data_IF_675301787221
#
_entry.id   IF_675301787221
#
_cell.length_a   1.000
_cell.length_b   1.000
_cell.length_c   1.000
_cell.angle_alpha   90.00
_cell.angle_beta   90.00
_cell.angle_gamma   90.00
#
_symmetry.space_group_name_H-M   'P 1'
#
loop_
_entity.id
_entity.type
_entity.pdbx_description
1 polymer ?
#
# COMPACT_ATOMS: atom_id res chain seq x y z
N UNK A 1 54.36 -17.00 -61.04
CA UNK A 1 54.63 -16.36 -60.21
C UNK A 1 54.37 -15.10 -59.31
N UNK A 2 54.52 -16.03 -58.16
CA UNK A 2 54.39 -14.56 -56.76
C UNK A 2 52.79 -13.50 -56.62
N UNK A 3 52.65 -13.90 -55.47
CA UNK A 3 52.92 -14.38 -54.28
C UNK A 3 52.02 -13.71 -53.31
N UNK A 4 50.73 -13.77 -52.77
CA UNK A 4 50.45 -14.15 -51.20
C UNK A 4 50.13 -12.42 -50.49
N UNK A 5 49.43 -12.25 -49.58
CA UNK A 5 48.20 -12.29 -49.31
C UNK A 5 47.50 -11.65 -48.39
N UNK A 6 46.71 -11.89 -47.53
CA UNK A 6 46.44 -11.33 -46.21
C UNK A 6 45.47 -10.19 -46.05
N UNK A 7 44.48 -9.98 -45.84
CA UNK A 7 43.47 -9.25 -45.02
C UNK A 7 42.64 -10.07 -44.07
N UNK A 8 42.68 -10.63 -43.10
CA UNK A 8 41.93 -11.40 -41.99
C UNK A 8 40.81 -10.39 -41.07
N UNK A 9 39.84 -10.72 -41.80
CA UNK A 9 38.72 -9.97 -40.95
C UNK A 9 37.82 -11.07 -40.17
N UNK A 10 38.27 -11.90 -39.26
CA UNK A 10 38.15 -12.74 -38.44
C UNK A 10 37.03 -11.88 -37.14
N UNK A 11 35.64 -12.17 -37.93
CA UNK A 11 34.48 -11.14 -36.53
C UNK A 11 34.28 -12.32 -35.85
N UNK A 12 35.11 -12.61 -34.72
CA UNK A 12 34.43 -13.37 -33.25
C UNK A 12 33.78 -12.23 -33.09
N UNK A 13 32.82 -12.37 -33.41
CA UNK A 13 31.18 -11.92 -32.23
C UNK A 13 31.23 -12.78 -31.58
N UNK A 14 31.18 -13.36 -29.99
CA UNK A 14 31.54 -13.54 -29.04
C UNK A 14 29.88 -13.33 -28.17
N UNK A 15 28.88 -13.73 -28.27
CA UNK A 15 27.99 -13.24 -27.81
C UNK A 15 28.05 -14.53 -26.37
N UNK A 16 29.19 -13.97 -25.49
CA UNK A 16 29.06 -14.13 -24.13
C UNK A 16 27.95 -13.24 -23.74
N UNK A 17 26.85 -13.55 -22.57
CA UNK A 17 26.02 -13.11 -21.68
C UNK A 17 24.78 -12.75 -21.69
N UNK A 18 23.95 -13.40 -22.43
CA UNK A 18 22.76 -13.39 -21.19
C UNK A 18 23.09 -13.42 -19.97
N UNK A 19 23.08 -12.42 -19.25
CA UNK A 19 22.93 -12.59 -18.11
C UNK A 19 22.06 -13.01 -17.20
N UNK A 20 21.92 -14.02 -16.68
CA UNK A 20 20.90 -14.36 -15.40
C UNK A 20 19.68 -13.24 -16.07
N UNK A 21 18.63 -13.70 -16.94
CA UNK A 21 17.20 -13.26 -16.62
C UNK A 21 16.87 -13.44 -14.92
N UNK A 22 17.11 -12.14 -14.66
CA UNK A 22 15.88 -12.47 -13.11
C UNK A 22 14.99 -13.03 -13.29
N UNK A 23 14.93 -14.59 -12.66
CA UNK A 23 13.56 -15.13 -12.75
C UNK A 23 12.43 -14.34 -11.97
N UNK A 24 11.92 -13.64 -12.48
CA UNK A 24 10.15 -13.05 -12.29
C UNK A 24 9.63 -14.40 -11.93
N UNK A 25 9.86 -14.51 -10.79
CA UNK A 25 9.13 -15.73 -10.19
C UNK A 25 7.62 -15.25 -10.48
N UNK A 26 7.03 -16.37 -11.55
CA UNK A 26 5.56 -16.66 -11.53
C UNK A 26 4.69 -16.20 -10.51
N UNK A 27 5.12 -16.09 -9.11
CA UNK A 27 4.04 -16.30 -8.19
C UNK A 27 4.58 -14.80 -8.13
N UNK A 28 4.93 -13.72 -8.59
CA UNK A 28 5.05 -12.46 -8.39
C UNK A 28 3.75 -11.55 -9.59
N UNK A 29 3.23 -12.23 -10.69
CA UNK A 29 2.22 -11.55 -10.93
C UNK A 29 0.62 -11.48 -9.95
N UNK A 30 0.81 -12.41 -9.06
CA UNK A 30 -0.37 -12.14 -8.18
C UNK A 30 -0.03 -10.64 -7.11
N UNK A 31 0.79 -10.33 -6.71
CA UNK A 31 0.85 -8.99 -6.39
C UNK A 31 1.26 -7.94 -7.35
N UNK A 32 -0.28 -7.65 -7.43
CA UNK A 32 -0.32 -5.94 -7.75
C UNK A 32 0.15 -4.60 -7.00
N UNK A 33 1.01 -4.41 -5.89
CA UNK A 33 1.28 -3.73 -4.82
C UNK A 33 1.42 -2.78 -5.95
N UNK A 34 1.17 -1.48 -5.68
CA UNK A 34 1.42 -0.26 -6.43
C UNK A 34 1.46 0.96 -5.30
N UNK A 35 2.66 0.61 -4.63
CA UNK A 35 2.90 2.00 -3.29
C UNK A 35 3.28 2.96 -3.72
N UNK A 36 2.14 4.35 -4.70
CA UNK A 36 2.44 5.28 -5.07
C UNK A 36 1.46 6.55 -4.55
N UNK A 37 1.42 7.53 -4.49
CA UNK A 37 0.71 8.46 -4.99
C UNK A 37 1.20 9.59 -5.60
N UNK A 38 0.21 10.80 -5.79
CA UNK A 38 -0.12 11.57 -7.02
C UNK A 38 -0.54 12.80 -6.77
N UNK A 39 0.97 13.80 -5.21
CA UNK A 39 0.84 14.98 -5.64
C UNK A 39 0.87 16.06 -6.72
N UNK A 40 0.17 17.08 -7.24
CA UNK A 40 0.18 17.72 -8.78
C UNK A 40 0.45 16.60 -9.61
N UNK A 41 -0.19 16.06 -9.88
CA UNK A 41 -0.08 14.98 -11.11
C UNK A 41 1.32 14.10 -11.12
N UNK A 42 2.16 14.14 -9.78
CA UNK A 42 3.60 13.59 -10.01
C UNK A 42 3.43 12.23 -9.21
N UNK A 43 3.88 11.15 -10.05
CA UNK A 43 4.24 10.15 -8.74
C UNK A 43 5.22 9.83 -7.85
N UNK A 44 4.73 9.93 -6.88
CA UNK A 44 5.87 9.59 -5.39
C UNK A 44 5.84 8.70 -4.67
N UNK A 45 7.30 7.69 -4.83
CA UNK A 45 7.07 6.83 -4.31
C UNK A 45 6.83 6.51 -2.64
N UNK A 46 5.87 5.84 -1.75
CA UNK A 46 5.66 5.62 -0.38
C UNK A 46 6.80 4.75 -0.05
N UNK A 47 7.05 3.47 -0.63
CA UNK A 47 8.23 3.23 0.07
C UNK A 47 8.15 1.32 -0.81
N UNK A 48 8.95 0.80 -0.39
CA UNK A 48 8.96 -0.45 -0.72
C UNK A 48 8.40 -1.45 0.19
N UNK A 49 7.45 -2.43 -0.07
CA UNK A 49 6.89 -3.24 0.92
C UNK A 49 7.27 -3.98 1.78
N UNK A 50 7.22 -3.72 3.15
CA UNK A 50 7.49 -4.42 4.24
C UNK A 50 6.58 -6.31 4.29
N UNK A 51 7.93 -6.85 4.36
CA UNK A 51 7.22 -8.11 4.57
C UNK A 51 6.78 -9.15 6.06
N UNK A 52 7.35 -8.11 6.93
CA UNK A 52 6.85 -8.73 8.09
C UNK A 52 5.96 -7.79 9.06
N UNK A 53 5.05 -7.50 7.98
CA UNK A 53 4.07 -6.43 8.59
C UNK A 53 2.49 -6.24 8.01
N UNK A 54 1.44 -6.14 9.05
CA UNK A 54 0.56 -5.89 8.07
C UNK A 54 -0.31 -5.21 8.82
N UNK A 55 -1.50 -4.51 8.34
CA UNK A 55 -2.34 -3.64 8.91
C UNK A 55 -3.45 -3.66 8.63
N UNK A 56 -4.50 -4.19 9.62
CA UNK A 56 -5.83 -4.66 9.82
C UNK A 56 -6.42 -3.76 10.62
N UNK A 57 -7.95 -2.91 9.78
CA UNK A 57 -8.62 -2.37 10.41
C UNK A 57 -10.15 -3.19 10.97
N UNK A 58 -10.67 -2.68 12.95
CA UNK A 58 -11.87 -3.48 12.32
C UNK A 58 -12.92 -3.08 12.86
N UNK A 59 -14.12 -3.53 12.34
CA UNK A 59 -15.15 -2.98 12.25
C UNK A 59 -15.92 -2.57 13.76
N UNK A 60 -16.48 -1.38 13.75
CA UNK A 60 -16.43 -0.67 15.42
C UNK A 60 -17.67 -1.53 16.20
N UNK A 61 -18.58 -2.61 15.65
CA UNK A 61 -19.37 -3.18 15.97
C UNK A 61 -18.84 -4.28 16.94
N UNK A 62 -17.32 -4.55 16.92
CA UNK A 62 -16.75 -5.83 17.96
C UNK A 62 -16.20 -4.31 18.60
N UNK A 63 -15.56 -5.44 19.97
CA UNK A 63 -14.96 -4.77 21.26
C UNK A 63 -13.69 -5.46 20.85
N UNK A 64 -12.94 -4.62 21.84
CA UNK A 64 -11.25 -5.15 21.96
C UNK A 64 -10.98 -6.40 22.57
N UNK A 65 -11.93 -7.19 23.61
CA UNK A 65 -11.98 -8.52 23.55
C UNK A 65 -11.92 -9.54 22.28
N UNK A 66 -13.13 -9.03 21.75
CA UNK A 66 -12.96 -10.03 20.48
C UNK A 66 -12.01 -9.62 19.49
N UNK A 67 -11.59 -8.33 19.42
CA UNK A 67 -10.93 -7.97 18.08
C UNK A 67 -9.00 -8.86 18.42
N UNK A 68 -8.98 -8.74 20.04
CA UNK A 68 -7.74 -8.96 20.38
C UNK A 68 -7.82 -11.20 20.57
N UNK A 69 -9.35 -12.15 20.58
CA UNK A 69 -9.37 -13.02 20.92
C UNK A 69 -9.18 -13.26 19.09
N UNK A 70 -9.36 -12.58 18.46
CA UNK A 70 -9.45 -13.04 16.77
C UNK A 70 -8.32 -12.89 16.23
N UNK A 71 -7.03 -11.88 16.78
CA UNK A 71 -5.68 -11.73 16.21
C UNK A 71 -4.70 -13.42 17.27
N UNK A 72 -5.23 -13.08 18.25
CA UNK A 72 -4.51 -14.36 19.30
C UNK A 72 -4.95 -15.98 18.38
N UNK A 73 -5.99 -15.91 18.22
CA UNK A 73 -6.29 -17.40 16.95
C UNK A 73 -5.85 -17.47 15.37
N UNK A 74 -5.56 -16.48 15.12
CA UNK A 74 -4.71 -16.34 13.74
C UNK A 74 -3.65 -16.63 13.99
N UNK A 75 -2.68 -18.47 13.21
CA UNK A 75 -1.75 -18.06 13.18
C UNK A 75 -0.15 -18.06 12.70
N UNK A 76 -1.02 -17.32 11.54
CA UNK A 76 -0.14 -16.42 10.71
C UNK A 76 0.58 -15.37 11.68
N UNK A 77 0.20 -14.99 12.30
CA UNK A 77 0.58 -13.67 13.68
C UNK A 77 1.97 -14.13 14.49
N UNK A 78 3.13 -13.26 14.74
CA UNK A 78 3.97 -13.88 15.86
C UNK A 78 2.91 -13.34 17.12
N UNK A 79 2.56 -14.00 17.72
CA UNK A 79 1.88 -13.78 19.06
C UNK A 79 3.20 -13.75 20.57
N UNK A 80 4.58 -13.13 19.90
CA UNK A 80 5.25 -12.61 20.87
C UNK A 80 5.45 -11.30 20.52
N UNK A 81 4.41 -10.56 19.58
CA UNK A 81 4.61 -9.51 19.12
C UNK A 81 3.76 -8.98 19.88
N UNK A 82 4.40 -7.35 20.88
CA UNK A 82 3.28 -6.62 21.34
C UNK A 82 2.66 -5.48 20.38
N UNK A 83 1.67 -5.90 20.54
CA UNK A 83 0.73 -4.78 19.10
C UNK A 83 -0.31 -4.23 20.36
N UNK A 84 -0.60 -3.10 19.65
CA UNK A 84 -1.16 -1.65 20.22
C UNK A 84 -2.62 -1.71 19.36
N UNK A 85 -3.63 -1.59 20.25
CA UNK A 85 -4.65 -1.34 19.36
C UNK A 85 -4.66 0.32 19.50
N UNK A 86 -4.54 0.86 17.89
CA UNK A 86 -4.41 2.33 17.97
C UNK A 86 -6.21 2.84 17.83
N UNK A 87 -6.79 3.34 18.65
CA UNK A 87 -8.25 3.72 19.28
C UNK A 87 -8.95 2.19 19.27
N UNK A 88 -10.59 2.48 18.59
CA UNK A 88 -11.03 0.95 17.90
C UNK A 88 -10.78 0.20 16.84
N UNK A 89 -10.35 0.98 16.32
CA UNK A 89 -10.05 1.31 14.59
C UNK A 89 -9.34 0.67 13.86
N UNK A 90 -8.08 0.05 14.60
CA UNK A 90 -6.68 -1.05 13.78
C UNK A 90 -5.68 -1.06 14.65
N UNK A 91 -4.87 -2.30 14.33
CA UNK A 91 -3.97 -2.87 14.89
C UNK A 91 -2.43 -2.64 13.49
N UNK A 92 -1.83 -2.80 13.99
CA UNK A 92 -0.24 -2.86 12.92
C UNK A 92 0.17 -4.58 13.90
N UNK A 93 0.13 -5.64 12.62
CA UNK A 93 0.56 -7.03 13.29
C UNK A 93 1.52 -7.14 12.82
N UNK A 94 2.33 -8.17 13.22
CA UNK A 94 4.02 -8.60 13.25
C UNK A 94 3.28 -10.67 12.44
N UNK A 95 3.80 -10.80 11.12
CA UNK A 95 3.65 -12.48 11.09
C UNK A 95 4.86 -12.93 11.28
N UNK A 96 4.79 -14.11 11.90
CA UNK A 96 5.41 -14.95 12.70
C UNK A 96 6.97 -15.47 11.90
N UNK A 97 6.42 -15.22 10.38
CA UNK A 97 7.41 -15.66 9.80
C UNK A 97 7.54 -14.19 8.45
N UNK A 98 8.28 -13.66 7.74
CA UNK A 98 8.41 -12.70 7.12
C UNK A 98 7.68 -13.55 5.49
N UNK A 99 6.43 -12.58 4.98
CA UNK A 99 6.04 -13.21 3.52
C UNK A 99 6.46 -12.40 2.55
N UNK A 100 6.19 -13.42 1.35
CA UNK A 100 6.23 -12.62 0.09
C UNK A 100 5.20 -11.91 -0.02
N UNK A 101 5.18 -11.15 -1.35
CA UNK A 101 3.85 -10.03 -1.77
C UNK A 101 2.62 -10.98 -1.99
N UNK A 102 2.88 -11.70 -2.57
CA UNK A 102 1.77 -13.03 -3.45
C UNK A 102 0.92 -13.11 -2.16
N UNK A 103 2.00 -13.80 -0.98
CA UNK A 103 1.38 -14.12 0.43
C UNK A 103 0.85 -13.18 0.88
N UNK A 104 1.06 -11.85 1.35
CA UNK A 104 0.38 -10.85 1.83
C UNK A 104 -0.68 -10.75 1.06
N UNK A 105 -1.10 -10.58 -0.08
CA UNK A 105 -2.05 -10.34 -1.07
C UNK A 105 -2.88 -11.43 -0.57
N UNK A 106 -2.57 -13.05 -0.49
CA UNK A 106 -3.61 -13.65 -0.27
C UNK A 106 -3.91 -13.65 1.02
N UNK A 107 -3.13 -13.30 1.93
CA UNK A 107 -4.04 -13.46 2.90
C UNK A 107 -5.04 -12.00 3.56
N UNK A 108 -4.71 -10.43 2.94
CA UNK A 108 -5.46 -9.93 2.90
C UNK A 108 -6.70 -9.73 2.35
N UNK A 109 -6.69 -10.80 1.38
CA UNK A 109 -8.04 -10.89 0.59
C UNK A 109 -8.68 -12.25 1.47
N UNK A 110 -8.01 -12.71 2.87
CA UNK A 110 -8.80 -14.05 3.67
C UNK A 110 -9.20 -13.20 4.90
N UNK A 111 -8.47 -12.18 5.09
CA UNK A 111 -8.62 -11.44 6.33
C UNK A 111 -10.16 -10.28 6.06
N UNK A 112 -10.08 -10.03 5.06
CA UNK A 112 -11.62 -9.14 4.48
C UNK A 112 -12.55 -10.11 3.70
N UNK A 113 -12.60 -11.45 4.19
CA UNK A 113 -13.72 -11.90 4.38
C UNK A 113 -14.37 -12.26 5.58
N UNK A 114 -13.37 -11.93 6.68
CA UNK A 114 -13.89 -11.99 7.90
C UNK A 114 -14.63 -10.84 8.42
N UNK A 115 -15.74 -10.54 9.51
CA UNK A 115 -16.91 -9.78 9.31
C UNK A 115 -15.93 -8.89 10.58
N UNK A 116 -15.07 -9.18 11.34
CA UNK A 116 -14.46 -8.52 12.24
C UNK A 116 -13.62 -7.50 11.68
N UNK A 117 -13.05 -7.65 10.25
CA UNK A 117 -11.65 -6.80 9.88
C UNK A 117 -12.71 -6.22 8.95
N UNK A 118 -12.35 -4.83 9.10
CA UNK A 118 -13.04 -3.97 8.24
C UNK A 118 -12.26 -3.66 6.92
N UNK A 119 -10.68 -3.74 7.20
CA UNK A 119 -10.11 -3.41 6.47
C UNK A 119 -8.59 -4.10 6.46
N UNK A 120 -7.54 -4.53 5.26
CA UNK A 120 -6.42 -5.23 5.72
C UNK A 120 -5.63 -4.45 4.35
N UNK A 121 -4.38 -4.16 4.84
CA UNK A 121 -3.83 -3.21 4.12
C UNK A 121 -2.26 -3.75 4.40
N UNK A 122 -1.32 -3.88 3.22
CA UNK A 122 0.12 -3.49 2.92
C UNK A 122 0.59 -2.63 3.84
N UNK A 123 1.84 -2.82 4.47
CA UNK A 123 2.63 -1.82 5.25
C UNK A 123 4.05 -1.40 4.10
N UNK A 124 4.87 -0.61 4.56
CA UNK A 124 5.94 -0.27 3.18
C UNK A 124 7.28 0.05 4.39
N UNK A 125 8.37 -0.34 4.19
CA UNK A 125 9.72 0.02 4.83
C UNK A 125 9.77 1.49 4.90
N UNK A 126 10.21 2.23 5.75
CA UNK A 126 10.38 3.27 6.34
C UNK A 126 11.41 4.00 6.78
N UNK A 127 12.37 4.64 6.96
CA UNK A 127 13.33 5.17 8.10
C UNK A 127 13.30 6.61 8.76
N UNK A 128 11.76 6.76 7.91
CA UNK A 128 11.26 7.83 8.64
C UNK A 128 10.65 7.67 10.27
N UNK A 129 10.70 7.43 11.23
CA UNK A 129 9.95 7.23 12.63
C UNK A 129 9.40 8.55 12.73
N UNK A 130 9.35 10.00 12.44
CA UNK A 130 8.61 10.81 12.73
C UNK A 130 6.87 10.70 12.50
N UNK A 131 5.99 10.58 13.45
CA UNK A 131 4.64 10.47 13.23
C UNK A 131 3.93 11.57 13.73
N UNK A 132 2.66 11.97 13.54
CA UNK A 132 1.75 12.42 13.83
C UNK A 132 1.06 11.83 15.33
N UNK A 133 1.21 10.13 15.55
CA UNK A 133 1.08 9.54 17.03
C UNK A 133 1.78 9.64 17.67
N UNK A 134 3.39 9.30 17.41
CA UNK A 134 4.58 9.81 18.21
C UNK A 134 5.44 11.33 18.65
N UNK A 135 4.52 11.78 18.68
CA UNK A 135 4.89 13.27 18.99
C UNK A 135 5.13 13.62 20.19
N UNK A 136 6.01 12.25 20.53
CA UNK A 136 6.59 12.45 21.90
C UNK A 136 7.61 11.58 22.19
N UNK A 137 8.50 12.19 21.45
CA UNK A 137 10.12 11.16 21.66
C UNK A 137 11.18 10.86 20.84
N UNK A 138 12.28 11.08 21.07
CA UNK A 138 13.50 10.20 20.17
C UNK A 138 13.52 8.94 20.22
N UNK A 139 12.21 8.07 19.29
CA UNK A 139 12.61 6.59 19.35
C UNK A 139 13.96 6.41 18.73
N UNK A 140 15.16 5.96 19.63
CA UNK A 140 15.98 5.27 19.38
C UNK A 140 15.77 4.31 18.97
N UNK A 141 16.00 3.22 17.73
CA UNK A 141 16.31 1.88 18.11
C UNK A 141 14.71 1.02 17.49
N UNK A 142 14.13 2.33 17.02
CA UNK A 142 12.58 1.60 16.50
C UNK A 142 12.96 1.52 14.80
N UNK A 143 12.57 0.37 14.52
CA UNK A 143 12.25 0.46 12.71
C UNK A 143 11.05 1.01 12.52
N UNK A 144 11.26 1.62 11.17
CA UNK A 144 9.58 1.86 11.39
C UNK A 144 9.17 1.57 10.00
N UNK A 145 7.74 1.71 9.70
CA UNK A 145 6.59 1.43 8.54
C UNK A 145 6.19 2.40 7.81
N UNK A 146 5.28 2.25 7.33
CA UNK A 146 4.53 3.35 6.67
C UNK A 146 3.16 2.48 6.23
N UNK A 147 2.03 3.18 6.69
CA UNK A 147 0.71 2.37 6.84
C UNK A 147 -0.12 3.30 6.32
N UNK A 148 -0.91 2.85 5.59
CA UNK A 148 -2.30 3.78 5.10
C UNK A 148 -3.67 3.24 5.70
N UNK A 149 -4.90 4.16 6.05
CA UNK A 149 -6.19 3.57 6.47
C UNK A 149 -6.74 3.08 4.98
N UNK A 150 -8.30 3.16 5.54
CA UNK A 150 -9.48 3.31 4.34
C UNK A 150 -9.65 4.39 3.60
N UNK A 151 -9.28 5.37 4.06
CA UNK A 151 -9.45 6.55 3.59
C UNK A 151 -8.30 7.07 3.10
N UNK A 152 -8.86 8.11 1.61
CA UNK A 152 -7.88 8.82 0.96
C UNK A 152 -8.16 10.07 0.66
N UNK A 153 -7.87 10.97 0.09
CA UNK A 153 -8.55 12.54 -0.76
C UNK A 153 -7.61 12.70 -2.24
N UNK A 154 -8.71 13.64 -3.14
CA UNK A 154 -8.73 14.02 -3.99
C UNK A 154 -8.89 15.32 -4.22
N UNK A 155 -7.80 16.04 -4.72
CA UNK A 155 -8.52 17.82 -5.36
C UNK A 155 -8.80 18.02 -7.11
N UNK A 156 -10.00 18.56 -7.01
CA UNK A 156 -10.27 19.34 -7.74
C UNK A 156 -9.98 20.17 -8.37
N UNK A 157 -9.66 20.52 -9.97
CA UNK A 157 -9.32 21.66 -10.19
C UNK A 157 -10.33 22.78 -10.35
N UNK A 158 -11.47 22.58 -10.30
CA UNK A 158 -12.83 23.35 -10.03
C UNK A 158 -13.63 22.65 -9.44
N UNK A 159 -14.10 23.55 -8.38
CA UNK A 159 -15.27 22.97 -7.49
C UNK A 159 -16.76 23.10 -8.06
N UNK A 160 -17.10 23.39 -9.37
CA UNK A 160 -18.30 23.64 -9.87
C UNK A 160 -18.13 22.62 -10.46
N UNK A 161 -17.67 21.83 -10.60
CA UNK A 161 -17.29 20.52 -12.28
C UNK A 161 -16.87 18.59 -11.25
N UNK A 162 -18.11 18.43 -10.52
CA UNK A 162 -17.76 17.65 -9.15
C UNK A 162 -18.92 16.00 -10.10
N UNK A 163 -18.83 16.73 -11.36
CA UNK A 163 -19.71 15.39 -11.87
C UNK A 163 -19.12 13.84 -12.13
N UNK A 164 -17.90 14.50 -12.54
CA UNK A 164 -16.57 13.25 -12.59
C UNK A 164 -16.07 12.41 -11.32
N UNK A 165 -16.24 13.55 -10.13
CA UNK A 165 -15.95 12.56 -9.35
C UNK A 165 -17.22 12.15 -8.55
N UNK A 166 -18.52 12.60 -8.88
CA UNK A 166 -19.60 11.56 -8.04
C UNK A 166 -19.47 10.54 -9.14
N UNK A 167 -19.37 10.54 -10.22
CA UNK A 167 -19.59 9.09 -11.00
C UNK A 167 -18.94 8.47 -10.75
N UNK A 168 -17.27 8.79 -10.35
CA UNK A 168 -15.91 7.95 -10.25
C UNK A 168 -16.40 7.06 -8.41
N UNK A 169 -16.89 8.41 -7.84
CA UNK A 169 -17.48 7.41 -6.33
C UNK A 169 -18.83 6.44 -6.72
N UNK A 170 -19.47 6.82 -6.80
CA UNK A 170 -20.79 5.82 -7.79
C UNK A 170 -20.23 4.15 -8.35
N UNK A 171 -19.37 4.58 -8.92
CA UNK A 171 -18.55 3.62 -10.15
C UNK A 171 -17.74 2.39 -8.80
N UNK A 172 -17.05 2.79 -8.24
CA UNK A 172 -16.14 2.14 -7.59
C UNK A 172 -16.91 2.20 -6.00
N UNK A 173 -18.01 2.46 -5.64
CA UNK A 173 -18.58 2.28 -4.57
C UNK A 173 -17.78 3.03 -3.34
N UNK A 174 -16.48 3.36 -3.57
CA UNK A 174 -16.36 4.50 -2.42
C UNK A 174 -17.32 5.31 -1.80
N UNK A 175 -16.99 5.78 -0.79
CA UNK A 175 -18.03 6.96 0.22
C UNK A 175 -17.12 8.06 0.29
N UNK A 176 -17.93 9.12 -0.33
CA UNK A 176 -17.73 10.68 -0.12
C UNK A 176 -17.94 11.02 1.76
N UNK A 177 -16.88 11.13 2.55
CA UNK A 177 -16.67 11.66 3.68
C UNK A 177 -17.48 13.57 3.78
N UNK A 178 -17.87 13.39 5.00
CA UNK A 178 -18.91 14.70 5.10
C UNK A 178 -17.40 15.58 5.52
N UNK A 179 -16.14 15.37 5.41
CA UNK A 179 -16.04 16.05 6.32
C UNK A 179 -14.85 17.33 5.25
N UNK A 180 -15.08 18.73 5.77
CA UNK A 180 -14.37 19.65 5.30
C UNK A 180 -13.21 19.74 5.44
N UNK A 181 -12.37 19.71 4.20
CA UNK A 181 -11.03 19.85 4.12
C UNK A 181 -11.24 21.27 4.47
N UNK A 182 -9.71 21.82 5.02
CA UNK A 182 -9.11 23.49 5.10
C UNK A 182 -9.00 24.27 3.63
N UNK A 183 -8.79 23.22 2.85
CA UNK A 183 -8.99 23.55 1.06
C UNK A 183 -10.50 23.34 0.32
N UNK A 184 -11.19 24.17 -0.13
CA UNK A 184 -12.77 23.71 -0.40
C UNK A 184 -12.50 22.85 -2.21
N UNK A 185 -11.27 22.80 -2.33
CA UNK A 185 -11.20 21.59 -3.24
C UNK A 185 -10.65 20.15 -2.77
N UNK A 186 -10.21 20.23 -1.36
CA UNK A 186 -9.84 18.84 -1.24
C UNK A 186 -11.27 18.19 -0.89
N UNK A 187 -11.63 16.60 -1.47
CA UNK A 187 -12.30 15.61 -1.32
C UNK A 187 -11.99 14.70 -0.09
N UNK A 188 -12.63 14.16 0.88
CA UNK A 188 -11.68 12.94 1.79
C UNK A 188 -13.21 11.59 1.25
N UNK A 189 -12.09 10.58 1.19
CA UNK A 189 -13.02 9.66 0.01
C UNK A 189 -12.64 8.33 1.08
N UNK A 190 -13.68 7.34 1.40
CA UNK A 190 -12.98 6.05 1.96
C UNK A 190 -13.53 5.17 1.47
N UNK A 191 -12.58 3.69 0.71
CA UNK A 191 -12.54 2.87 0.47
C UNK A 191 -12.98 1.44 1.84
N UNK A 192 -14.78 1.01 1.11
CA UNK A 192 -15.00 0.29 1.83
C UNK A 192 -14.90 -0.77 1.60
N UNK A 193 -15.37 -2.06 2.64
CA UNK A 193 -15.32 -3.65 1.60
C UNK A 193 -16.18 -3.70 0.70
N UNK A 194 -17.06 -2.61 0.28
CA UNK A 194 -17.95 -3.02 -1.08
C UNK A 194 -17.17 -2.42 -2.18
N UNK A 195 -16.31 -1.57 -1.99
CA UNK A 195 -15.42 -0.76 -3.19
C UNK A 195 -14.77 -1.53 -3.76
N UNK A 196 -14.27 -1.13 -4.83
CA UNK A 196 -14.05 -2.40 -6.06
C UNK A 196 -12.76 -2.80 -6.00
N UNK A 197 -11.66 -1.54 -4.89
CA UNK A 197 -10.19 -2.22 -4.21
C UNK A 197 -9.91 -1.43 -2.89
N UNK A 198 -8.77 -1.47 -2.28
CA UNK A 198 -8.55 -0.70 -0.97
C UNK A 198 -8.13 0.71 -1.65
N UNK A 199 -7.98 1.74 -0.37
CA UNK A 199 -7.71 2.88 -0.67
C UNK A 199 -6.38 3.51 -1.37
N UNK A 200 -5.87 2.63 -1.72
CA UNK A 200 -3.97 2.91 -2.15
C UNK A 200 -4.43 2.21 -3.97
N UNK A 201 -4.63 0.81 -4.41
CA UNK A 201 -5.50 1.07 -5.55
C UNK A 201 -6.76 2.07 -6.09
N UNK A 202 -7.63 2.44 -5.15
CA UNK A 202 -8.18 3.24 -5.32
C UNK A 202 -7.52 4.60 -5.59
N UNK A 203 -6.64 5.75 -5.08
CA UNK A 203 -5.66 6.32 -5.35
C UNK A 203 -5.04 6.11 -6.78
N UNK A 204 -4.66 4.83 -6.74
CA UNK A 204 -4.54 4.97 -8.63
C UNK A 204 -4.98 4.70 -9.93
N UNK A 205 -6.75 4.02 -9.23
CA UNK A 205 -7.21 4.39 -10.13
C UNK A 205 -8.05 5.77 -10.21
N UNK A 206 -8.19 6.97 -9.51
CA UNK A 206 -8.52 8.19 -9.67
C UNK A 206 -7.75 8.82 -9.93
N UNK A 207 -6.15 8.57 -9.86
CA UNK A 207 -5.33 9.60 -10.71
C UNK A 207 -5.39 8.92 -12.26
N UNK A 208 -5.25 7.57 -12.83
CA UNK A 208 -5.13 7.30 -13.66
C UNK A 208 -6.64 7.66 -14.59
N UNK A 209 -7.39 8.51 -13.97
CA UNK A 209 -9.31 8.95 -14.53
C UNK A 209 -8.88 10.06 -15.29
N UNK A 210 -7.53 10.75 -14.63
CA UNK A 210 -7.20 12.60 -15.24
C UNK A 210 -8.26 13.52 -14.85
N UNK A 211 -8.89 13.23 -13.84
CA UNK A 211 -9.85 14.25 -13.47
C UNK A 211 -9.34 14.97 -12.32
N UNK A 212 -8.42 14.51 -11.46
CA UNK A 212 -7.84 15.07 -10.39
C UNK A 212 -6.57 16.15 -10.12
N UNK A 213 -5.94 17.05 -9.99
CA UNK A 213 -4.83 17.80 -9.70
C UNK A 213 -4.27 17.00 -9.23
N UNK A 214 -4.51 15.95 -7.88
CA UNK A 214 -4.00 15.45 -6.41
C UNK A 214 -4.71 14.59 -6.16
N UNK A 215 -4.30 13.14 -5.95
CA UNK A 215 -4.88 11.92 -5.69
C UNK A 215 -3.82 11.35 -4.53
N UNK A 216 -4.21 11.46 -2.50
CA UNK A 216 -3.14 10.80 -1.75
C UNK A 216 -3.82 10.19 -0.74
N UNK A 217 -3.22 8.61 -0.69
CA UNK A 217 -3.87 7.34 0.42
C UNK A 217 -3.63 8.86 2.07
N UNK A 218 -4.23 8.71 2.76
CA UNK A 218 -4.11 9.04 4.21
C UNK A 218 -2.78 8.19 4.88
N UNK A 219 -1.62 8.52 5.32
CA UNK A 219 -0.44 7.87 5.11
C UNK A 219 -0.29 8.02 6.53
N UNK A 220 0.67 7.33 7.29
CA UNK A 220 0.68 6.98 8.68
C UNK A 220 2.46 6.28 9.02
N UNK A 221 3.41 6.87 9.55
CA UNK A 221 4.56 6.24 9.99
C UNK A 221 4.03 5.66 11.43
N UNK A 222 4.30 4.47 11.65
CA UNK A 222 4.20 3.58 12.89
C UNK A 222 6.00 2.78 13.39
N UNK A 223 6.15 2.90 14.62
CA UNK A 223 7.40 2.44 15.12
C UNK A 223 6.83 1.14 15.58
N UNK A 224 7.95 0.24 14.66
CA UNK A 224 8.06 -0.99 15.30
C UNK A 224 9.16 -1.79 16.09
N UNK A 225 9.06 -2.23 16.84
CA UNK A 225 10.18 -3.57 17.27
C UNK A 225 10.33 -5.23 17.23
#
# INVERSE_FOLDING_TARGET
>A
MRKSPFSLLLFFLVFIGCGKDDMYNEADRFCNFKGYYYPNNVANLIGELSNDYIMLGFDSIYNESEIRKFISAEAEFDQQYNYKLLGKDFAVLKFNTPKTCSAIAAFIAKMQKSPIVSYAHYTMKTNDCNDRFTRFGLMLGFTCITIYSDIFSVEVADTNKLADLYQLVAETKTELLPYVSSSPNVFMLKATKNSKADALAMVNYFFESKHFVSVKPDLYNYAVK
#
